data_IF_839171956133
#
_entry.id   IF_839171956133
#
_cell.length_a   1.000
_cell.length_b   1.000
_cell.length_c   1.000
_cell.angle_alpha   90.00
_cell.angle_beta   90.00
_cell.angle_gamma   90.00
#
_symmetry.space_group_name_H-M   'P 1'
#
loop_
_entity.id
_entity.type
_entity.pdbx_description
1 polymer ?
#
# COMPACT_ATOMS: atom_id res chain seq x y z
N UNK A 1 -11.27 -3.52 17.65
CA UNK A 1 -11.88 -4.45 17.20
C UNK A 1 -11.86 -4.39 15.71
N UNK A 2 -11.40 -5.57 14.88
CA UNK A 2 -11.28 -5.50 13.68
C UNK A 2 -12.67 -4.80 12.65
N UNK A 3 -13.80 -4.70 13.46
CA UNK A 3 -14.69 -4.03 12.86
C UNK A 3 -14.88 -2.64 12.83
N UNK A 4 -14.48 -1.95 14.71
CA UNK A 4 -13.92 -0.48 14.15
C UNK A 4 -12.74 0.35 13.44
N UNK A 5 -11.95 -1.01 13.44
CA UNK A 5 -10.74 -0.34 12.17
C UNK A 5 -10.75 -0.43 10.79
N UNK A 6 -12.34 -1.30 10.46
CA UNK A 6 -12.83 -1.33 9.31
C UNK A 6 -14.00 0.29 9.00
N UNK A 7 -14.40 0.61 9.93
CA UNK A 7 -15.03 1.46 10.35
C UNK A 7 -14.28 2.74 10.06
N UNK A 8 -13.15 2.97 10.15
CA UNK A 8 -11.84 4.14 10.55
C UNK A 8 -11.40 4.37 9.27
N UNK A 9 -11.38 2.85 8.60
CA UNK A 9 -11.06 2.87 7.32
C UNK A 9 -12.07 3.43 6.42
N UNK A 10 -13.09 3.11 6.47
CA UNK A 10 -14.29 3.55 5.59
C UNK A 10 -14.11 5.15 5.41
N UNK A 11 -14.38 5.26 7.10
CA UNK A 11 -14.33 7.54 7.21
C UNK A 11 -13.04 8.23 6.13
N UNK A 12 -11.99 6.94 6.21
CA UNK A 12 -10.92 7.93 5.55
C UNK A 12 -10.67 7.58 4.30
N UNK A 13 -11.76 7.05 3.60
CA UNK A 13 -11.94 6.72 2.29
C UNK A 13 -11.13 5.61 1.51
N UNK A 14 -10.54 4.50 2.33
CA UNK A 14 -9.83 3.57 2.10
C UNK A 14 -10.98 2.52 2.03
N UNK A 15 -10.98 1.65 0.95
CA UNK A 15 -11.55 0.56 0.83
C UNK A 15 -10.27 -1.22 1.14
N UNK A 16 -11.17 -1.84 1.50
CA UNK A 16 -10.64 -3.02 2.36
C UNK A 16 -10.57 -4.01 1.40
N UNK A 17 -10.11 -4.81 0.63
CA UNK A 17 -10.03 -6.53 0.41
C UNK A 17 -9.63 -6.94 1.29
N UNK A 18 -10.91 -8.17 1.85
CA UNK A 18 -10.28 -9.39 2.83
C UNK A 18 -10.06 -10.52 1.77
N UNK A 19 -8.80 -11.31 2.24
CA UNK A 19 -8.87 -12.49 1.68
C UNK A 19 -8.46 -13.60 2.43
N UNK A 20 -9.61 -14.90 2.55
CA UNK A 20 -9.15 -15.58 3.59
C UNK A 20 -8.77 -16.72 2.88
N UNK A 21 -7.56 -17.09 3.31
CA UNK A 21 -6.83 -18.35 3.07
C UNK A 21 -6.71 -19.82 3.84
N UNK A 22 -7.12 -21.37 3.27
CA UNK A 22 -7.59 -22.21 3.88
C UNK A 22 -8.19 -23.38 2.73
N UNK A 23 -7.76 -24.45 2.93
CA UNK A 23 -7.84 -25.30 2.08
C UNK A 23 -9.80 -25.62 2.63
N UNK A 24 -10.13 -26.23 1.31
CA UNK A 24 -11.76 -27.26 2.12
C UNK A 24 -11.16 -28.16 3.36
N UNK A 25 -12.24 -28.79 3.87
CA UNK A 25 -11.99 -30.28 4.84
C UNK A 25 -11.57 -31.48 4.12
N UNK A 26 -10.61 -31.77 4.27
CA UNK A 26 -10.00 -33.24 4.05
C UNK A 26 -10.38 -34.57 4.77
N UNK A 27 -10.34 -35.56 4.21
CA UNK A 27 -10.14 -36.78 4.96
C UNK A 27 -8.66 -37.10 4.79
N UNK A 28 -7.88 -37.55 5.75
CA UNK A 28 -6.72 -37.78 5.84
C UNK A 28 -6.67 -39.22 6.68
N UNK A 29 -6.28 -40.33 6.07
CA UNK A 29 -5.66 -41.06 6.46
C UNK A 29 -4.74 -41.31 7.13
N UNK A 30 -5.13 -41.81 8.60
CA UNK A 30 -3.69 -41.91 9.57
C UNK A 30 -3.83 -43.68 10.02
N UNK A 31 -2.82 -43.80 10.44
CA UNK A 31 -2.41 -45.14 10.82
C UNK A 31 -3.93 -46.07 12.00
N UNK A 32 -4.82 -44.82 12.70
CA UNK A 32 -5.90 -45.55 13.26
C UNK A 32 -6.88 -45.08 12.80
N UNK A 33 -7.02 -44.37 11.56
CA UNK A 33 -8.32 -44.26 10.66
C UNK A 33 -8.45 -43.19 10.07
N UNK A 34 -9.48 -42.94 9.30
CA UNK A 34 -9.85 -41.69 8.31
C UNK A 34 -9.87 -40.97 9.42
N UNK A 35 -8.91 -39.71 9.41
CA UNK A 35 -9.64 -38.41 10.22
C UNK A 35 -9.55 -37.37 9.48
N UNK A 36 -10.87 -36.82 9.71
CA UNK A 36 -11.34 -35.34 9.07
C UNK A 36 -10.81 -33.98 9.38
N UNK A 37 -9.52 -33.78 8.73
CA UNK A 37 -8.81 -32.22 8.65
C UNK A 37 -9.51 -31.01 8.17
N UNK A 38 -9.73 -30.28 8.77
CA UNK A 38 -10.35 -28.60 8.67
C UNK A 38 -9.41 -27.75 8.69
N UNK A 39 -8.51 -27.41 7.42
CA UNK A 39 -7.69 -26.21 7.83
C UNK A 39 -8.12 -24.52 7.87
N UNK A 40 -9.31 -24.46 7.69
CA UNK A 40 -9.49 -23.48 7.73
C UNK A 40 -10.59 -23.20 8.86
N UNK A 41 -10.39 -23.86 9.98
CA UNK A 41 -11.83 -24.21 11.44
C UNK A 41 -11.60 -22.70 11.85
N UNK A 42 -10.22 -21.86 11.81
CA UNK A 42 -10.54 -21.16 12.96
C UNK A 42 -10.58 -19.73 11.88
N UNK A 43 -11.25 -19.69 10.46
CA UNK A 43 -11.29 -18.57 10.01
C UNK A 43 -12.60 -18.36 10.28
N UNK A 44 -12.67 -16.73 10.09
CA UNK A 44 -13.72 -16.07 10.72
C UNK A 44 -13.99 -15.13 8.98
N UNK A 45 -14.97 -15.83 9.07
CA UNK A 45 -14.94 -15.40 6.97
C UNK A 45 -16.20 -14.42 7.36
N UNK A 46 -16.77 -14.87 8.16
CA UNK A 46 -18.19 -13.46 8.33
C UNK A 46 -17.27 -12.18 9.05
N UNK A 47 -16.59 -11.83 9.56
CA UNK A 47 -15.99 -10.86 10.22
C UNK A 47 -15.64 -10.53 9.01
N UNK A 48 -14.54 -11.30 7.99
CA UNK A 48 -13.39 -10.58 7.06
C UNK A 48 -14.52 -9.92 5.76
N UNK A 49 -15.94 -10.87 5.48
CA UNK A 49 -16.91 -10.22 4.82
C UNK A 49 -17.34 -9.07 5.26
N UNK A 50 -17.74 -9.01 6.47
CA UNK A 50 -18.72 -7.55 7.04
C UNK A 50 -17.61 -6.69 6.54
N UNK A 51 -16.24 -6.74 7.13
CA UNK A 51 -15.15 -5.55 7.22
C UNK A 51 -14.54 -4.89 5.35
N UNK A 52 -15.20 -5.99 4.69
CA UNK A 52 -15.02 -5.47 2.88
C UNK A 52 -15.91 -4.88 2.65
N UNK A 53 -17.37 -5.80 3.41
CA UNK A 53 -18.58 -5.00 2.63
C UNK A 53 -18.48 -3.34 3.61
N UNK A 54 -18.15 -2.78 4.60
CA UNK A 54 -18.40 -1.98 5.67
C UNK A 54 -17.62 -0.74 5.01
N UNK A 55 -16.28 -0.90 4.09
CA UNK A 55 -15.17 -0.80 3.24
C UNK A 55 -15.39 -0.10 2.08
N UNK A 56 -16.77 -1.08 1.56
CA UNK A 56 -17.06 -0.75 -0.44
C UNK A 56 -16.30 -1.85 -1.23
N UNK A 57 -15.28 -3.17 -0.43
CA UNK A 57 -14.18 -3.63 -1.05
C UNK A 57 -14.97 -4.94 -1.07
N UNK A 58 -14.98 -6.41 -1.61
CA UNK A 58 -15.62 -7.35 -1.36
C UNK A 58 -14.15 -8.54 -0.94
N UNK A 59 -14.74 -9.50 -0.11
CA UNK A 59 -14.10 -10.84 0.16
C UNK A 59 -13.87 -11.74 -0.70
N UNK A 60 -13.10 -12.25 -0.46
CA UNK A 60 -12.40 -13.60 -1.59
C UNK A 60 -11.90 -14.69 -0.57
N UNK A 61 -11.72 -15.78 -1.30
CA UNK A 61 -11.37 -17.22 -0.64
C UNK A 61 -10.59 -17.52 -1.52
N UNK A 62 -9.18 -18.22 -0.98
CA UNK A 62 -8.37 -18.93 -1.88
C UNK A 62 -7.96 -20.04 -1.32
N UNK A 63 -8.28 -21.12 -1.68
CA UNK A 63 -7.87 -22.80 -1.33
C UNK A 63 -6.86 -22.95 -1.64
N UNK A 64 -6.38 -22.24 -2.63
CA UNK A 64 -4.48 -22.94 -3.22
C UNK A 64 -3.91 -21.68 -3.65
N UNK A 65 -3.08 -21.56 -3.53
CA UNK A 65 -1.73 -20.54 -4.62
C UNK A 65 -2.30 -20.32 -5.67
N UNK A 66 -3.02 -20.81 -6.49
CA UNK A 66 -2.82 -20.23 -7.96
C UNK A 66 -4.50 -19.76 -8.29
N UNK A 67 -5.45 -19.79 -6.90
CA UNK A 67 -6.63 -18.86 -6.76
C UNK A 67 -6.49 -17.69 -6.36
N UNK A 68 -5.31 -17.56 -4.90
CA UNK A 68 -5.02 -16.73 -4.50
C UNK A 68 -4.21 -15.53 -5.41
N UNK A 69 -3.33 -16.04 -6.57
CA UNK A 69 -3.15 -14.81 -7.46
C UNK A 69 -4.03 -14.77 -8.96
N UNK A 70 -4.96 -15.39 -8.71
CA UNK A 70 -6.25 -14.57 -9.69
C UNK A 70 -7.15 -13.93 -9.22
N UNK A 71 -7.06 -13.73 -7.63
CA UNK A 71 -7.71 -12.77 -6.63
C UNK A 71 -7.07 -11.66 -6.40
N UNK A 72 -5.52 -11.53 -6.63
CA UNK A 72 -4.80 -10.16 -6.87
C UNK A 72 -5.03 -9.45 -8.18
N UNK A 73 -4.68 -10.74 -9.43
CA UNK A 73 -5.50 -9.82 -10.39
C UNK A 73 -6.64 -9.41 -10.80
N UNK A 74 -7.69 -9.91 -9.93
CA UNK A 74 -9.06 -9.39 -9.97
C UNK A 74 -9.02 -7.67 -9.32
N UNK A 75 -8.29 -7.86 -8.23
CA UNK A 75 -7.85 -6.62 -7.32
C UNK A 75 -7.74 -5.19 -8.28
N UNK A 76 -6.46 -6.19 -8.60
CA UNK A 76 -5.14 -5.06 -9.93
C UNK A 76 -6.42 -4.27 -10.87
N UNK A 77 -7.42 -4.84 -11.66
CA UNK A 77 -7.82 -5.04 -12.47
C UNK A 77 -9.22 -3.82 -12.06
N UNK A 78 -9.78 -4.04 -10.54
CA UNK A 78 -10.63 -3.34 -9.74
C UNK A 78 -10.01 -1.62 -9.66
N UNK A 79 -8.78 -1.60 -9.01
CA UNK A 79 -7.84 -1.12 -8.33
C UNK A 79 -6.38 -0.97 -9.56
N UNK A 80 -6.95 -0.09 -10.11
CA UNK A 80 -5.16 -0.09 -11.32
C UNK A 80 -4.63 1.02 -10.13
N UNK A 81 -3.00 0.52 -10.09
CA UNK A 81 -2.25 1.24 -9.51
C UNK A 81 -2.43 2.41 -10.01
N UNK A 82 -2.71 3.32 -9.81
CA UNK A 82 -2.40 4.68 -10.75
C UNK A 82 -1.07 5.57 -10.02
N UNK A 83 -0.05 4.93 -10.81
CA UNK A 83 1.48 5.34 -10.59
C UNK A 83 1.44 6.75 -10.88
N UNK A 84 0.29 7.55 -11.25
CA UNK A 84 0.24 8.71 -11.52
C UNK A 84 0.53 9.52 -9.67
N UNK A 85 2.17 9.84 -9.42
CA UNK A 85 2.67 10.92 -8.13
C UNK A 85 3.42 9.98 -7.77
N UNK A 86 4.33 9.42 -8.46
CA UNK A 86 5.76 9.86 -8.44
C UNK A 86 5.79 11.32 -8.15
N UNK A 87 5.29 12.12 -7.07
CA UNK A 87 5.36 13.42 -6.51
C UNK A 87 6.58 13.76 -7.46
N UNK A 88 6.87 14.04 -9.06
CA UNK A 88 7.84 14.93 -8.99
C UNK A 88 8.02 16.37 -8.50
N UNK A 89 8.64 16.59 -7.43
CA UNK A 89 8.78 17.85 -6.56
C UNK A 89 10.13 18.49 -7.16
N UNK A 90 10.06 18.95 -8.29
CA UNK A 90 11.54 19.54 -8.80
C UNK A 90 11.78 20.29 -7.57
N UNK A 91 12.73 19.84 -7.00
CA UNK A 91 13.08 21.19 -5.86
C UNK A 91 13.89 22.04 -6.87
N UNK A 92 13.73 23.03 -7.10
CA UNK A 92 14.22 23.99 -7.73
C UNK A 92 14.89 24.58 -7.12
N UNK A 93 16.53 24.53 -6.93
CA UNK A 93 17.44 24.53 -6.32
C UNK A 93 17.52 26.04 -6.75
N UNK A 94 17.22 27.11 -5.94
CA UNK A 94 17.43 28.18 -5.63
C UNK A 94 18.35 29.01 -5.71
N UNK A 95 19.31 28.34 -4.90
CA UNK A 95 20.89 28.64 -4.93
C UNK A 95 21.63 29.23 -5.64
N UNK A 96 21.52 28.86 -7.03
CA UNK A 96 22.25 29.94 -8.15
C UNK A 96 21.90 31.40 -7.45
N UNK A 97 20.44 31.80 -7.43
CA UNK A 97 20.46 33.23 -7.21
C UNK A 97 21.63 33.96 -6.23
N UNK A 98 21.43 33.93 -4.92
CA UNK A 98 22.05 34.61 -4.12
C UNK A 98 23.87 33.89 -4.02
N UNK A 99 24.28 33.45 -4.87
CA UNK A 99 25.49 32.82 -4.82
C UNK A 99 25.76 33.69 -5.69
N UNK A 100 25.17 34.15 -7.44
CA UNK A 100 25.80 34.70 -8.03
C UNK A 100 25.59 35.96 -7.98
N UNK A 101 24.99 37.05 -6.93
CA UNK A 101 24.56 38.11 -6.64
C UNK A 101 25.73 37.93 -5.92
N UNK A 102 26.40 37.61 -4.62
CA UNK A 102 26.86 37.25 -3.62
C UNK A 102 28.55 37.88 -4.65
N UNK A 103 28.72 36.94 -5.50
CA UNK A 103 30.26 36.76 -6.49
C UNK A 103 30.35 37.56 -7.17
N UNK A 104 29.43 38.00 -7.66
CA UNK A 104 29.31 39.97 -8.27
C UNK A 104 29.55 40.34 -7.25
N UNK A 105 29.24 41.23 -6.48
CA UNK A 105 29.49 41.69 -5.23
C UNK A 105 30.44 41.90 -4.66
N UNK A 106 31.09 40.79 -4.18
CA UNK A 106 32.84 40.51 -4.23
C UNK A 106 33.49 40.71 -5.15
N UNK A 107 33.37 40.26 -6.11
CA UNK A 107 34.42 40.92 -7.80
C UNK A 107 34.34 42.70 -7.67
N UNK A 108 33.11 43.23 -7.37
CA UNK A 108 33.03 44.83 -7.76
C UNK A 108 33.82 45.55 -5.98
N UNK A 109 33.62 44.68 -5.20
CA UNK A 109 34.04 45.33 -4.31
C UNK A 109 35.72 45.25 -4.16
N UNK A 110 36.53 43.50 -4.75
CA UNK A 110 37.74 43.93 -5.08
C UNK A 110 38.41 44.32 -5.87
N UNK A 111 37.43 44.88 -7.03
CA UNK A 111 37.90 46.02 -7.91
C UNK A 111 38.10 47.55 -7.42
N UNK A 112 37.07 47.71 -6.68
CA UNK A 112 36.73 49.57 -5.95
C UNK A 112 38.02 49.36 -4.62
N UNK A 113 38.29 48.60 -4.13
CA UNK A 113 39.57 48.23 -2.84
C UNK A 113 40.39 48.29 -3.84
N UNK A 114 41.07 47.47 -5.13
CA UNK A 114 42.62 47.69 -5.64
C UNK A 114 42.81 49.31 -6.80
N UNK A 115 41.54 50.40 -6.70
CA UNK A 115 41.70 51.27 -7.30
C UNK A 115 41.62 52.33 -6.09
N UNK A 116 41.41 52.09 -4.87
CA UNK A 116 41.38 53.19 -4.20
C UNK A 116 43.04 53.08 -3.08
N UNK A 117 43.08 51.95 -3.11
CA UNK A 117 45.05 51.71 -2.70
C UNK A 117 45.91 51.72 -3.39
#
# INVERSE_FOLDING_TARGET
DPLEAAKLAKESGVTIYTVGIGADEMLQRSIFGVQKVNPSQDLDEKTLTKIAQMTGGKYFRARNPQELDKIYQIINQLEPVNNAQQTWRPRDELFRYPLTVALVLSLIIAILRKRNG
#
